data_IF_380545326527
#
_entry.id   IF_380545326527
#
_cell.length_a   1.000
_cell.length_b   1.000
_cell.length_c   1.000
_cell.angle_alpha   90.00
_cell.angle_beta   90.00
_cell.angle_gamma   90.00
#
_symmetry.space_group_name_H-M   'P 1'
#
loop_
_entity.id
_entity.type
_entity.pdbx_description
1 polymer ?
#
# COMPACT_ATOMS: atom_id res chain seq x y z
N UNK A 1 31.98 16.54 -81.74
CA UNK A 1 32.06 18.34 -82.70
C UNK A 1 31.15 18.67 -81.60
N UNK A 2 31.04 18.94 -80.43
CA UNK A 2 29.47 20.00 -80.49
C UNK A 2 30.44 21.28 -78.76
N UNK A 3 30.73 22.08 -79.30
CA UNK A 3 30.11 23.28 -78.99
C UNK A 3 30.13 23.85 -77.39
N UNK A 4 30.70 24.62 -76.78
CA UNK A 4 30.57 26.41 -76.80
C UNK A 4 31.44 27.10 -76.00
N UNK A 5 31.40 28.27 -76.05
CA UNK A 5 31.35 29.48 -76.12
C UNK A 5 30.95 29.75 -74.62
N UNK A 6 31.10 30.55 -73.34
CA UNK A 6 31.86 32.27 -73.82
C UNK A 6 31.32 32.84 -72.42
N UNK A 7 32.63 33.82 -72.47
CA UNK A 7 32.66 35.08 -71.30
C UNK A 7 32.39 34.72 -69.75
N UNK A 8 33.29 34.83 -69.14
CA UNK A 8 33.18 36.17 -68.06
C UNK A 8 33.21 36.75 -67.48
N UNK A 9 33.23 37.18 -65.96
CA UNK A 9 33.16 38.38 -65.68
C UNK A 9 34.14 38.33 -64.19
N UNK A 10 35.17 39.22 -63.99
CA UNK A 10 36.16 39.37 -62.77
C UNK A 10 36.03 39.44 -61.59
N UNK A 11 36.35 39.02 -60.44
CA UNK A 11 37.12 39.28 -59.34
C UNK A 11 37.93 38.64 -58.81
N UNK A 12 39.29 39.73 -58.40
CA UNK A 12 40.30 39.06 -57.72
C UNK A 12 39.75 38.90 -56.53
N UNK A 13 39.82 37.56 -56.45
CA UNK A 13 39.42 36.66 -55.55
C UNK A 13 40.57 36.61 -54.61
N UNK A 14 41.03 37.12 -53.24
CA UNK A 14 42.06 37.77 -52.84
C UNK A 14 42.54 36.77 -51.71
N UNK A 15 42.71 35.55 -51.98
CA UNK A 15 43.08 34.49 -51.19
C UNK A 15 43.65 34.71 -50.30
N UNK A 16 44.56 35.36 -49.86
CA UNK A 16 45.22 36.02 -49.02
C UNK A 16 44.18 36.23 -47.51
N UNK A 17 43.39 37.09 -47.57
CA UNK A 17 42.30 37.19 -46.92
C UNK A 17 41.23 36.63 -46.61
N UNK A 18 41.17 35.25 -47.41
CA UNK A 18 40.61 33.71 -46.76
C UNK A 18 41.43 32.84 -45.76
N UNK A 19 43.04 32.93 -46.17
CA UNK A 19 43.50 32.26 -45.59
C UNK A 19 44.06 33.23 -43.95
N UNK A 20 44.10 34.85 -43.87
CA UNK A 20 44.33 35.10 -42.92
C UNK A 20 42.92 35.06 -41.91
N UNK A 21 41.67 34.54 -42.31
CA UNK A 21 40.45 34.60 -41.91
C UNK A 21 40.45 33.00 -41.38
N UNK A 22 41.20 32.27 -41.52
CA UNK A 22 40.81 31.05 -41.28
C UNK A 22 42.32 30.36 -40.64
N UNK A 23 43.52 31.31 -40.76
CA UNK A 23 44.78 30.88 -39.97
C UNK A 23 44.88 31.82 -38.93
N UNK A 24 43.52 32.41 -38.30
CA UNK A 24 43.86 33.81 -37.36
C UNK A 24 44.35 32.98 -36.12
N UNK A 25 45.98 33.06 -35.80
CA UNK A 25 46.45 32.54 -34.94
C UNK A 25 45.80 32.24 -33.52
N UNK A 26 45.46 32.97 -33.30
CA UNK A 26 44.72 33.23 -31.73
C UNK A 26 43.23 32.61 -31.69
N UNK A 27 42.83 31.86 -33.02
CA UNK A 27 41.70 31.22 -33.03
C UNK A 27 42.04 29.45 -33.19
N UNK A 28 43.07 29.45 -33.68
CA UNK A 28 43.72 27.67 -33.37
C UNK A 28 44.67 27.78 -32.15
N UNK A 29 44.86 28.61 -32.02
CA UNK A 29 45.30 28.40 -30.39
C UNK A 29 44.81 28.59 -29.55
N UNK A 30 43.58 29.17 -29.27
CA UNK A 30 42.04 29.10 -28.83
C UNK A 30 41.74 27.77 -28.88
N UNK A 31 41.91 27.01 -30.02
CA UNK A 31 41.24 25.51 -30.26
C UNK A 31 41.90 24.57 -29.83
N UNK A 32 43.35 24.66 -29.87
CA UNK A 32 44.48 23.85 -29.40
C UNK A 32 44.15 24.01 -27.55
N UNK A 33 43.89 25.52 -27.06
CA UNK A 33 44.08 25.57 -25.65
C UNK A 33 42.44 24.57 -25.08
N UNK A 34 41.56 24.67 -26.25
CA UNK A 34 40.44 24.51 -25.67
C UNK A 34 40.60 22.97 -25.75
N UNK A 35 41.05 21.98 -26.81
CA UNK A 35 41.28 20.88 -26.77
C UNK A 35 41.87 20.44 -25.69
N UNK A 36 43.15 21.00 -25.06
CA UNK A 36 44.04 20.50 -24.19
C UNK A 36 42.69 20.43 -22.63
N UNK A 37 42.06 21.58 -22.65
CA UNK A 37 41.36 21.42 -21.19
C UNK A 37 40.62 20.83 -21.51
N UNK A 38 40.04 20.55 -22.91
CA UNK A 38 38.80 19.19 -22.86
C UNK A 38 39.50 17.97 -22.44
N UNK A 39 40.76 17.32 -23.07
CA UNK A 39 41.43 16.06 -22.75
C UNK A 39 41.89 16.09 -21.63
N UNK A 40 41.87 17.19 -20.73
CA UNK A 40 42.61 17.01 -18.95
C UNK A 40 41.19 16.99 -18.58
N UNK A 41 40.27 17.61 -19.04
CA UNK A 41 38.92 17.50 -18.26
C UNK A 41 37.82 16.00 -18.40
N UNK A 42 38.20 15.34 -19.51
CA UNK A 42 37.88 14.05 -19.80
C UNK A 42 38.94 13.06 -19.48
N UNK A 43 40.36 13.31 -19.27
CA UNK A 43 40.74 12.52 -18.31
C UNK A 43 40.55 12.46 -16.69
N UNK A 44 40.21 13.47 -16.07
CA UNK A 44 39.92 13.69 -15.06
C UNK A 44 38.41 13.33 -14.73
N UNK A 45 37.48 13.36 -15.21
CA UNK A 45 36.21 12.72 -15.79
C UNK A 45 36.22 11.41 -15.65
N UNK A 46 37.24 10.69 -16.42
CA UNK A 46 37.47 8.79 -16.72
C UNK A 46 37.75 9.05 -15.33
N UNK A 47 38.86 8.88 -14.92
CA UNK A 47 39.58 8.86 -13.20
C UNK A 47 38.15 9.63 -12.40
N UNK A 48 37.44 10.55 -12.10
CA UNK A 48 36.55 10.44 -11.47
C UNK A 48 35.21 9.41 -10.92
N UNK A 49 34.61 8.83 -12.37
CA UNK A 49 34.18 8.13 -13.00
C UNK A 49 34.44 6.36 -12.52
N UNK A 50 35.90 6.34 -12.60
CA UNK A 50 36.45 4.95 -11.75
C UNK A 50 36.74 5.24 -10.43
N UNK A 51 36.77 5.97 -9.87
CA UNK A 51 37.06 6.08 -8.43
C UNK A 51 36.03 6.91 -7.33
N UNK A 52 34.94 7.56 -7.84
CA UNK A 52 33.80 7.84 -7.26
C UNK A 52 32.36 6.64 -7.01
N UNK A 53 31.62 6.59 -6.46
CA UNK A 53 30.69 5.20 -5.75
C UNK A 53 29.51 5.86 -6.96
N UNK A 54 30.23 5.67 -8.37
CA UNK A 54 29.04 5.77 -9.78
C UNK A 54 28.21 4.35 -9.06
N UNK A 55 27.08 4.48 -10.09
CA UNK A 55 25.76 3.42 -9.77
C UNK A 55 26.64 1.99 -10.67
N UNK A 56 26.93 1.10 -10.18
CA UNK A 56 27.37 0.01 -11.28
C UNK A 56 27.01 -1.06 -11.36
N UNK A 57 25.52 -1.16 -10.49
CA UNK A 57 24.84 -2.02 -11.15
C UNK A 57 23.03 -1.39 -10.47
N UNK A 58 22.02 -1.64 -11.07
CA UNK A 58 20.44 -1.83 -11.03
C UNK A 58 19.95 -3.20 -10.75
N UNK A 59 19.96 -3.45 -9.28
CA UNK A 59 19.20 -4.26 -9.19
C UNK A 59 17.15 -3.83 -9.21
N UNK A 60 16.24 -4.88 -9.57
CA UNK A 60 14.72 -4.59 -10.12
C UNK A 60 14.43 -5.22 -8.67
N UNK A 61 13.61 -5.05 -8.05
CA UNK A 61 12.99 -4.95 -6.89
C UNK A 61 11.29 -6.28 -7.28
N UNK A 62 11.39 -7.46 -7.16
CA UNK A 62 9.82 -7.82 -7.69
C UNK A 62 9.09 -7.67 -6.95
N UNK A 63 7.67 -7.58 -6.73
CA UNK A 63 6.70 -8.46 -5.81
C UNK A 63 5.50 -9.00 -6.34
N UNK A 64 5.14 -9.85 -6.21
CA UNK A 64 4.17 -10.70 -6.98
C UNK A 64 4.33 -10.71 -8.97
N UNK A 65 5.42 -10.25 -9.51
CA UNK A 65 6.09 -10.83 -10.78
C UNK A 65 5.83 -9.14 -11.07
N UNK A 66 5.86 -8.23 -10.44
CA UNK A 66 6.01 -7.09 -10.77
C UNK A 66 7.02 -5.88 -10.11
N UNK A 67 8.10 -4.91 -11.31
CA UNK A 67 9.23 -4.52 -10.39
C UNK A 67 8.37 -3.10 -9.64
N UNK A 68 8.97 -3.18 -8.68
CA UNK A 68 8.22 -1.88 -8.06
C UNK A 68 9.02 -1.11 -7.24
N UNK A 69 10.45 -1.25 -8.14
CA UNK A 69 11.50 -0.22 -7.34
C UNK A 69 12.82 -0.50 -8.05
N UNK A 70 13.97 -0.16 -7.82
CA UNK A 70 15.11 -0.47 -8.29
C UNK A 70 16.20 -0.24 -7.11
N UNK A 71 16.92 -0.83 -7.24
CA UNK A 71 18.07 -0.50 -5.47
C UNK A 71 19.32 -0.56 -6.77
N UNK A 72 19.91 0.60 -6.27
CA UNK A 72 21.07 1.72 -7.09
C UNK A 72 22.20 1.05 -6.53
N UNK A 73 23.07 0.10 -7.05
CA UNK A 73 24.33 -0.34 -6.08
C UNK A 73 25.59 0.52 -6.38
N UNK A 74 26.13 1.32 -5.50
CA UNK A 74 27.22 2.03 -5.83
C UNK A 74 28.69 1.09 -6.11
N UNK A 75 29.58 2.24 -6.66
CA UNK A 75 30.52 1.23 -6.56
C UNK A 75 31.64 0.91 -5.40
N UNK A 76 30.97 1.05 -3.93
CA UNK A 76 31.30 0.47 -2.64
C UNK A 76 30.35 0.06 -1.93
N UNK A 77 29.16 -0.59 -3.02
CA UNK A 77 28.44 -1.50 -2.38
C UNK A 77 27.24 -0.97 -1.73
N UNK A 78 27.30 0.43 -1.38
CA UNK A 78 26.29 0.77 -0.26
C UNK A 78 24.65 0.69 -1.31
N UNK A 79 23.98 0.02 -1.04
CA UNK A 79 22.16 0.25 -1.47
C UNK A 79 21.88 1.63 -1.25
N UNK A 80 21.23 2.29 -2.32
CA UNK A 80 20.21 2.67 -2.52
C UNK A 80 18.95 2.79 -3.02
N UNK A 81 17.64 2.21 -2.59
CA UNK A 81 16.76 1.69 -3.17
C UNK A 81 15.73 2.75 -2.85
N UNK A 82 15.28 2.60 -4.18
CA UNK A 82 14.23 3.63 -4.97
C UNK A 82 12.59 2.84 -5.26
N UNK A 83 11.91 3.13 -4.89
CA UNK A 83 10.78 2.97 -5.15
C UNK A 83 9.78 3.67 -6.37
N UNK A 84 9.34 2.88 -7.30
CA UNK A 84 8.42 3.50 -7.89
C UNK A 84 7.20 4.08 -7.65
N UNK A 85 6.99 5.92 -7.89
CA UNK A 85 6.11 6.59 -7.98
C UNK A 85 4.78 5.52 -8.05
N UNK A 86 3.57 6.19 -7.88
CA UNK A 86 2.60 5.53 -7.99
C UNK A 86 1.88 5.49 -9.47
N UNK A 87 2.10 6.41 -10.49
CA UNK A 87 1.71 6.78 -11.84
C UNK A 87 2.49 6.21 -12.49
N UNK A 88 3.69 5.68 -13.17
CA UNK A 88 4.74 5.23 -13.81
C UNK A 88 5.37 6.47 -14.70
N UNK A 89 4.72 8.10 -13.80
CA UNK A 89 5.42 9.41 -14.05
C UNK A 89 6.54 9.93 -13.16
N UNK A 90 7.97 9.21 -13.64
CA UNK A 90 9.18 9.26 -13.45
C UNK A 90 9.25 11.04 -13.14
N UNK A 91 9.54 11.07 -11.72
CA UNK A 91 9.72 12.71 -11.37
C UNK A 91 11.00 13.33 -12.39
N UNK A 92 10.72 14.21 -13.09
CA UNK A 92 11.64 14.75 -14.47
C UNK A 92 12.42 16.51 -13.64
N UNK A 93 13.66 15.96 -13.26
CA UNK A 93 14.49 17.22 -13.29
C UNK A 93 15.40 17.86 -14.39
N UNK A 94 14.98 18.96 -15.02
CA UNK A 94 15.24 19.28 -15.99
C UNK A 94 15.48 21.25 -15.79
N UNK A 95 15.76 21.56 -16.97
CA UNK A 95 16.50 23.32 -16.92
C UNK A 95 15.21 23.88 -17.90
N UNK A 96 14.95 24.64 -17.35
CA UNK A 96 13.98 26.30 -17.97
C UNK A 96 14.68 27.43 -18.22
N UNK A 97 15.04 27.89 -19.31
CA UNK A 97 15.38 28.98 -19.49
C UNK A 97 14.03 30.24 -19.48
N UNK A 98 14.57 30.88 -18.48
CA UNK A 98 13.75 32.28 -18.18
C UNK A 98 13.14 33.86 -18.85
N UNK A 99 12.96 34.68 -19.18
CA UNK A 99 12.93 35.81 -20.43
C UNK A 99 14.48 36.71 -19.98
N UNK A 100 14.48 36.37 -18.74
CA UNK A 100 16.05 36.90 -18.42
C UNK A 100 17.39 36.13 -19.18
N UNK A 101 17.14 35.02 -19.91
CA UNK A 101 18.47 34.11 -20.39
C UNK A 101 19.02 33.47 -19.22
N UNK A 102 18.76 33.16 -18.36
CA UNK A 102 19.23 32.32 -17.26
C UNK A 102 18.81 31.29 -17.41
N UNK A 103 19.30 30.17 -16.52
CA UNK A 103 18.29 28.63 -16.94
C UNK A 103 18.09 28.79 -15.30
N UNK A 104 17.27 27.63 -14.79
CA UNK A 104 16.68 26.95 -13.51
C UNK A 104 16.15 26.21 -13.32
N UNK A 105 16.12 25.14 -12.82
CA UNK A 105 16.01 23.92 -12.23
C UNK A 105 14.33 23.87 -12.29
N UNK A 106 14.11 22.66 -12.45
CA UNK A 106 12.56 22.48 -12.76
C UNK A 106 12.26 21.29 -11.96
N UNK A 107 11.40 21.14 -11.71
CA UNK A 107 10.87 19.22 -11.38
C UNK A 107 9.12 19.17 -11.74
N UNK A 108 9.44 18.14 -13.15
CA UNK A 108 8.23 18.11 -13.86
C UNK A 108 8.02 19.56 -14.33
N UNK A 109 7.93 20.07 -14.87
CA UNK A 109 8.51 21.11 -15.68
C UNK A 109 7.98 22.57 -14.76
N UNK A 110 7.53 22.49 -13.68
CA UNK A 110 7.48 23.51 -12.43
C UNK A 110 8.90 23.92 -11.59
N UNK A 111 9.23 25.38 -11.88
CA UNK A 111 10.11 25.80 -10.98
C UNK A 111 10.79 25.34 -9.28
N UNK A 112 11.55 24.58 -9.08
CA UNK A 112 12.29 24.66 -7.67
C UNK A 112 12.64 25.67 -7.07
N UNK A 113 11.94 26.23 -6.20
CA UNK A 113 12.43 27.12 -5.29
C UNK A 113 13.08 26.87 -3.94
N UNK A 114 13.68 28.03 -3.48
CA UNK A 114 14.40 28.14 -2.22
C UNK A 114 13.63 28.54 -1.13
N UNK A 115 13.53 28.49 0.31
CA UNK A 115 12.96 28.64 1.13
C UNK A 115 12.34 30.05 1.51
N UNK A 116 13.06 30.99 0.85
CA UNK A 116 12.33 31.93 0.68
C UNK A 116 11.68 32.80 -0.83
N UNK A 117 11.58 31.39 -1.24
CA UNK A 117 10.34 31.87 -2.54
C UNK A 117 11.19 31.81 -4.10
N UNK A 118 12.42 32.36 -3.83
CA UNK A 118 12.93 32.42 -5.18
C UNK A 118 13.50 31.12 -6.27
N UNK A 119 13.44 31.13 -7.46
CA UNK A 119 13.88 30.00 -8.31
C UNK A 119 15.05 29.89 -7.89
N UNK A 120 15.15 28.50 -7.98
CA UNK A 120 16.95 27.83 -7.87
C UNK A 120 17.53 28.10 -8.93
N UNK A 121 18.27 29.06 -9.83
CA UNK A 121 19.22 29.43 -10.37
C UNK A 121 20.44 28.17 -10.61
N UNK A 122 20.13 27.47 -12.05
CA UNK A 122 20.77 26.58 -12.45
C UNK A 122 22.70 27.03 -13.70
N UNK A 123 22.67 28.19 -13.30
CA UNK A 123 23.73 29.32 -14.05
C UNK A 123 24.27 30.15 -12.72
N UNK A 124 25.27 30.18 -12.81
CA UNK A 124 26.06 31.19 -11.58
C UNK A 124 26.17 32.56 -12.76
N UNK A 125 25.56 33.54 -12.19
CA UNK A 125 25.57 35.02 -12.79
C UNK A 125 26.86 35.74 -12.18
N UNK A 126 27.15 36.45 -13.58
CA UNK A 126 26.18 37.49 -13.69
C UNK A 126 26.78 38.32 -15.51
N UNK A 127 25.32 39.16 -15.89
CA UNK A 127 24.95 39.58 -17.06
C UNK A 127 26.55 40.03 -17.46
N UNK A 128 27.18 39.91 -18.84
CA UNK A 128 27.54 40.44 -19.80
C UNK A 128 29.30 40.09 -19.27
N UNK A 129 29.91 39.74 -18.34
CA UNK A 129 31.23 39.12 -18.23
C UNK A 129 31.54 37.28 -18.23
N UNK A 130 32.63 37.66 -19.34
CA UNK A 130 32.74 35.68 -19.88
C UNK A 130 33.29 35.40 -18.02
N UNK A 131 32.43 34.45 -17.97
CA UNK A 131 32.71 33.66 -16.69
C UNK A 131 33.53 32.45 -17.20
N UNK A 132 34.89 32.25 -16.85
CA UNK A 132 35.71 31.27 -16.78
C UNK A 132 35.32 29.66 -17.08
N UNK A 133 35.35 28.87 -18.31
CA UNK A 133 34.67 27.74 -17.78
C UNK A 133 35.25 26.76 -16.75
N UNK A 134 34.28 26.41 -16.22
CA UNK A 134 34.93 24.93 -15.04
C UNK A 134 36.04 24.37 -15.62
N UNK A 135 37.11 24.47 -14.87
CA UNK A 135 38.41 23.33 -15.40
C UNK A 135 38.40 22.43 -14.02
N UNK A 136 38.95 20.93 -14.29
CA UNK A 136 39.28 20.03 -13.55
C UNK A 136 40.48 19.63 -13.41
N UNK A 137 41.27 19.10 -12.40
CA UNK A 137 42.09 19.00 -12.08
C UNK A 137 42.30 17.70 -10.99
N UNK A 138 43.60 16.46 -11.32
CA UNK A 138 43.72 15.32 -10.67
C UNK A 138 45.03 16.24 -10.07
N UNK A 139 45.14 16.19 -8.41
CA UNK A 139 46.15 16.81 -7.91
C UNK A 139 47.40 15.92 -8.05
N UNK A 140 47.30 14.56 -8.92
CA UNK A 140 48.58 14.28 -8.67
C UNK A 140 49.10 14.68 -10.53
N UNK A 141 48.41 15.47 -11.01
CA UNK A 141 48.83 16.27 -12.07
C UNK A 141 48.98 17.59 -11.58
N UNK A 142 48.79 18.48 -10.30
CA UNK A 142 49.30 19.45 -10.13
C UNK A 142 50.50 19.67 -9.17
N UNK A 143 51.34 21.25 -9.49
CA UNK A 143 52.55 20.80 -8.27
C UNK A 143 52.60 21.28 -7.35
N UNK A 144 51.53 22.65 -7.21
CA UNK A 144 51.39 23.92 -5.77
C UNK A 144 49.86 24.71 -6.46
N UNK A 145 49.21 24.25 -4.78
CA UNK A 145 48.27 25.02 -5.34
C UNK A 145 48.00 26.54 -5.60
N UNK A 146 47.51 27.72 -5.33
CA UNK A 146 47.24 28.67 -5.65
C UNK A 146 48.23 29.73 -4.98
N UNK A 147 48.04 29.24 -3.65
CA UNK A 147 48.73 29.90 -2.54
C UNK A 147 49.72 29.51 -1.57
N UNK A 148 50.57 28.88 -2.95
CA UNK A 148 51.89 27.65 -2.70
C UNK A 148 51.92 26.34 -1.44
N UNK A 149 50.57 26.22 -1.47
CA UNK A 149 50.11 24.94 -0.22
C UNK A 149 50.54 23.66 -1.06
N UNK A 150 50.72 22.86 -0.09
CA UNK A 150 51.28 21.45 -0.56
C UNK A 150 50.11 20.35 -0.91
N UNK A 151 49.97 20.74 -2.61
CA UNK A 151 48.81 19.83 -3.02
C UNK A 151 48.83 18.05 -2.29
N UNK A 152 47.59 18.03 -1.92
CA UNK A 152 47.28 16.49 -2.30
C UNK A 152 47.24 15.75 -3.24
N UNK A 153 48.20 15.31 -3.37
CA UNK A 153 48.30 14.49 -4.87
C UNK A 153 47.02 13.42 -5.24
N UNK A 154 46.22 12.92 -4.28
CA UNK A 154 45.08 12.14 -3.97
C UNK A 154 43.72 13.06 -4.42
N UNK A 155 44.23 14.21 -4.38
CA UNK A 155 42.54 14.72 -4.52
C UNK A 155 41.78 15.11 -6.26
N UNK A 156 40.78 15.90 -6.22
CA UNK A 156 40.90 16.40 -7.62
C UNK A 156 40.28 18.01 -6.86
N UNK A 157 40.46 19.05 -8.21
CA UNK A 157 40.63 20.10 -7.68
C UNK A 157 40.15 20.92 -9.02
N UNK A 158 38.75 22.15 -8.87
CA UNK A 158 38.21 22.73 -9.65
C UNK A 158 38.19 24.18 -9.71
N UNK A 159 38.52 25.00 -10.63
CA UNK A 159 38.57 26.20 -11.22
C UNK A 159 37.79 26.84 -11.81
N UNK A 160 37.49 27.86 -11.44
CA UNK A 160 35.88 28.31 -11.67
C UNK A 160 36.50 29.84 -12.54
N UNK A 161 37.76 30.00 -12.39
CA UNK A 161 38.31 30.87 -13.04
C UNK A 161 39.33 31.41 -13.65
N UNK A 162 39.32 30.66 -14.91
CA UNK A 162 40.39 30.22 -15.93
C UNK A 162 41.69 29.53 -15.25
N UNK A 163 41.61 28.89 -14.53
CA UNK A 163 42.73 28.31 -13.68
C UNK A 163 43.64 29.62 -12.64
N UNK A 164 42.84 30.30 -12.54
CA UNK A 164 43.63 31.40 -11.80
C UNK A 164 43.54 31.00 -10.20
N UNK A 165 42.57 29.83 -9.67
CA UNK A 165 42.64 29.54 -8.52
C UNK A 165 41.93 28.11 -8.48
N UNK A 166 42.27 27.50 -7.77
CA UNK A 166 41.87 25.47 -7.78
C UNK A 166 41.18 25.52 -5.70
N UNK A 167 40.05 24.96 -6.29
CA UNK A 167 39.53 24.62 -4.84
C UNK A 167 39.15 23.24 -4.98
N UNK A 168 39.83 22.15 -3.61
CA UNK A 168 39.72 20.37 -3.85
C UNK A 168 38.15 20.16 -3.86
N UNK A 169 37.70 19.39 -5.28
CA UNK A 169 36.85 18.80 -4.93
C UNK A 169 36.51 17.80 -4.30
N UNK A 170 35.23 17.47 -3.12
CA UNK A 170 34.69 16.98 -2.05
C UNK A 170 35.11 15.03 -2.52
N UNK A 171 35.82 14.71 -1.81
CA UNK A 171 35.60 12.84 -1.17
C UNK A 171 34.34 12.45 -0.08
N UNK A 172 33.95 11.93 -0.64
CA UNK A 172 32.88 10.81 0.58
C UNK A 172 33.35 10.44 1.73
N UNK A 173 34.81 9.61 1.17
CA UNK A 173 35.21 8.91 2.21
C UNK A 173 36.20 9.38 3.21
N UNK A 174 36.99 10.30 3.09
CA UNK A 174 38.32 10.97 4.28
C UNK A 174 38.26 12.40 4.46
N UNK A 175 37.46 13.24 5.37
CA UNK A 175 38.04 14.21 6.41
C UNK A 175 38.41 15.49 5.76
N UNK A 176 38.36 15.74 4.24
CA UNK A 176 38.71 17.58 4.09
C UNK A 176 38.18 17.80 2.98
N UNK A 177 36.80 17.36 2.75
CA UNK A 177 35.84 17.37 1.47
C UNK A 177 34.67 18.47 1.84
N UNK A 178 34.12 19.29 1.09
CA UNK A 178 32.80 19.79 1.28
C UNK A 178 31.84 18.70 0.73
N UNK A 179 31.28 17.76 2.26
CA UNK A 179 29.81 17.13 1.39
C UNK A 179 29.13 18.47 1.78
N UNK A 180 28.10 18.65 0.22
CA UNK A 180 27.35 19.09 -0.18
C UNK A 180 25.60 19.05 1.09
N UNK A 181 25.82 18.22 1.44
CA UNK A 181 24.79 18.17 2.80
C UNK A 181 25.62 17.64 3.99
N UNK A 182 24.88 18.50 4.81
CA UNK A 182 25.78 18.53 6.19
C UNK A 182 25.15 17.33 7.13
N UNK A 183 24.11 17.10 6.95
CA UNK A 183 23.35 15.94 7.81
C UNK A 183 21.93 15.69 7.11
N UNK A 184 21.50 14.14 7.15
CA UNK A 184 20.10 14.33 7.17
C UNK A 184 19.39 13.81 8.42
N UNK A 185 18.05 14.43 8.29
CA UNK A 185 17.16 14.36 9.28
C UNK A 185 15.56 13.40 9.11
N UNK A 186 15.51 12.37 9.41
CA UNK A 186 14.21 11.46 9.21
C UNK A 186 13.27 11.69 10.46
N UNK A 187 12.66 12.76 10.34
CA UNK A 187 11.01 13.14 10.89
C UNK A 187 10.04 12.01 10.47
N UNK A 188 8.59 12.30 11.09
CA UNK A 188 7.19 11.52 10.60
C UNK A 188 6.97 11.92 9.86
N UNK A 189 6.66 13.07 9.02
CA UNK A 189 5.95 13.84 8.17
C UNK A 189 7.11 14.45 6.98
N UNK A 190 8.34 14.31 7.12
CA UNK A 190 9.11 14.74 6.29
C UNK A 190 10.89 14.27 6.37
N UNK A 191 11.36 14.56 5.58
CA UNK A 191 13.01 14.21 5.42
C UNK A 191 13.49 15.41 5.29
N UNK A 192 14.36 15.90 6.46
CA UNK A 192 15.04 17.61 6.00
C UNK A 192 16.81 17.66 5.98
N UNK A 193 17.02 17.69 5.03
CA UNK A 193 18.40 17.74 4.11
C UNK A 193 18.77 19.06 4.42
N UNK A 194 20.07 18.91 5.54
CA UNK A 194 20.75 20.36 6.15
C UNK A 194 22.05 20.04 5.21
N UNK A 195 22.06 21.30 4.42
CA UNK A 195 23.28 22.00 3.42
C UNK A 195 24.33 22.44 4.60
N UNK A 196 25.43 22.21 3.97
CA UNK A 196 26.77 22.12 4.38
C UNK A 196 27.47 24.03 4.37
N UNK A 197 26.33 24.60 3.93
CA UNK A 197 26.95 26.19 3.81
C UNK A 197 27.16 26.95 4.66
N UNK A 198 27.14 27.90 4.98
CA UNK A 198 27.82 29.17 6.27
C UNK A 198 26.25 29.70 6.33
N UNK A 199 25.29 29.31 5.52
CA UNK A 199 23.91 29.80 5.90
C UNK A 199 22.83 28.43 6.98
N UNK A 200 23.51 27.54 6.97
CA UNK A 200 22.73 26.45 7.53
C UNK A 200 21.46 25.77 6.66
N UNK A 201 21.60 26.34 5.25
CA UNK A 201 20.17 25.75 4.55
C UNK A 201 19.28 24.74 4.78
N UNK A 202 18.55 24.22 4.78
CA UNK A 202 17.80 23.09 5.09
C UNK A 202 16.29 23.21 3.53
N UNK A 203 17.06 21.79 2.85
CA UNK A 203 16.14 21.23 2.01
C UNK A 203 14.79 20.36 2.81
N UNK A 204 13.49 20.38 2.40
CA UNK A 204 12.56 19.91 3.41
C UNK A 204 11.99 18.87 1.98
N UNK A 205 11.79 17.61 2.52
CA UNK A 205 11.30 16.93 1.45
C UNK A 205 9.92 16.26 2.20
N UNK A 206 8.57 16.70 2.49
CA UNK A 206 7.70 16.20 2.65
C UNK A 206 7.31 14.72 2.06
N UNK A 207 7.20 13.69 3.14
CA UNK A 207 6.41 12.70 3.19
C UNK A 207 5.38 12.64 2.87
N UNK A 208 5.18 12.21 1.80
CA UNK A 208 3.75 11.92 1.34
C UNK A 208 2.86 11.00 2.52
N UNK A 209 2.24 11.74 3.47
CA UNK A 209 1.29 10.51 4.64
C UNK A 209 0.22 10.30 4.03
N UNK A 210 -0.24 8.99 4.10
CA UNK A 210 -1.36 8.46 3.24
C UNK A 210 -1.96 8.87 4.39
N UNK A 211 -3.48 9.03 3.74
CA UNK A 211 -4.67 9.29 4.41
C UNK A 211 -4.97 7.64 4.98
N UNK A 212 -5.12 7.74 6.39
CA UNK A 212 -5.99 6.83 6.95
C UNK A 212 -7.26 6.92 6.95
N UNK A 213 -8.32 5.71 7.69
CA UNK A 213 -9.35 5.40 7.74
C UNK A 213 -9.61 4.63 9.10
N UNK A 214 -9.84 4.86 10.37
CA UNK A 214 -9.72 3.39 11.14
C UNK A 214 -10.60 3.54 12.43
N UNK A 215 -11.24 2.48 12.15
CA UNK A 215 -12.64 2.15 12.89
C UNK A 215 -12.60 1.71 13.90
N UNK A 216 -13.84 2.37 14.96
CA UNK A 216 -13.56 1.60 16.30
C UNK A 216 -13.54 0.37 16.78
N UNK A 217 -12.96 0.01 17.45
CA UNK A 217 -12.89 -1.68 18.04
C UNK A 217 -13.13 -2.06 19.15
N UNK A 218 -13.50 -3.35 19.77
CA UNK A 218 -13.36 -3.30 21.14
C UNK A 218 -12.05 -4.02 21.79
N UNK A 219 -11.74 -3.58 23.05
CA UNK A 219 -10.34 -4.30 23.67
C UNK A 219 -9.38 -5.34 23.20
N UNK A 220 -10.07 -6.51 22.06
CA UNK A 220 -9.74 -7.30 21.58
C UNK A 220 -9.14 -6.89 19.90
N UNK A 221 -9.42 -5.56 19.51
CA UNK A 221 -9.46 -5.22 18.43
C UNK A 221 -9.85 -5.73 17.14
N UNK A 222 -11.25 -5.98 17.71
CA UNK A 222 -12.81 -6.75 16.86
C UNK A 222 -13.77 -6.05 16.82
N UNK A 223 -14.77 -6.08 15.64
CA UNK A 223 -16.01 -5.60 15.66
C UNK A 223 -16.82 -6.40 15.63
N UNK A 224 -18.05 -6.48 16.60
CA UNK A 224 -18.79 -7.20 17.44
C UNK A 224 -20.22 -7.09 16.72
N UNK A 225 -20.72 -7.91 16.31
CA UNK A 225 -22.05 -7.47 15.90
C UNK A 225 -22.82 -8.55 16.91
N UNK A 226 -23.90 -8.10 17.78
CA UNK A 226 -24.79 -8.64 18.48
C UNK A 226 -26.47 -8.66 17.75
N UNK A 227 -26.86 -9.87 17.39
CA UNK A 227 -28.20 -10.23 16.87
C UNK A 227 -28.94 -9.10 16.01
N UNK A 228 -28.17 -8.31 15.22
CA UNK A 228 -28.70 -6.96 14.05
C UNK A 228 -27.82 -7.53 12.81
N UNK A 229 -29.03 -7.34 11.82
CA UNK A 229 -28.38 -7.32 10.26
C UNK A 229 -27.81 -6.18 10.23
N UNK A 230 -27.95 -5.21 11.06
CA UNK A 230 -27.04 -3.50 10.82
C UNK A 230 -26.32 -3.38 11.70
N UNK A 231 -25.07 -2.85 11.21
CA UNK A 231 -23.65 -3.09 11.95
C UNK A 231 -23.38 -1.34 11.99
N UNK A 232 -23.16 -0.42 13.14
CA UNK A 232 -23.03 0.74 13.06
C UNK A 232 -21.55 0.93 13.87
N UNK A 233 -21.05 1.93 12.81
CA UNK A 233 -19.13 1.38 13.22
C UNK A 233 -18.73 3.17 13.42
N UNK A 234 -18.39 3.56 14.36
CA UNK A 234 -17.94 4.76 14.70
C UNK A 234 -16.31 4.88 13.74
N UNK A 235 -16.05 5.80 13.32
CA UNK A 235 -14.55 5.82 12.89
C UNK A 235 -13.88 7.20 12.86
N UNK A 236 -12.56 7.34 12.73
CA UNK A 236 -11.98 8.55 12.98
C UNK A 236 -11.20 8.50 11.22
N UNK A 237 -10.82 9.60 10.88
CA UNK A 237 -9.38 10.00 9.85
C UNK A 237 -8.21 10.57 10.59
N UNK A 238 -7.06 10.17 10.15
CA UNK A 238 -5.67 10.80 10.08
C UNK A 238 -5.31 10.79 8.54
N UNK A 239 -4.64 11.95 8.66
CA UNK A 239 -3.83 12.66 6.63
C UNK A 239 -5.19 12.70 5.80
N UNK A 240 -6.56 13.12 6.57
CA UNK A 240 -7.37 14.06 5.63
C UNK A 240 -7.79 14.75 5.60
N UNK A 241 -7.41 15.76 4.49
CA UNK A 241 -7.78 17.59 4.25
C UNK A 241 -9.36 17.53 4.93
N UNK A 242 -9.57 18.80 5.30
CA UNK A 242 -10.88 19.39 5.86
C UNK A 242 -11.81 19.45 4.64
N UNK A 243 -10.80 19.43 3.68
CA UNK A 243 -11.82 19.71 2.25
C UNK A 243 -12.14 18.40 1.23
N UNK A 244 -11.62 17.37 1.92
CA UNK A 244 -11.87 15.94 1.68
C UNK A 244 -13.30 15.39 2.13
N UNK A 245 -13.75 14.45 1.61
CA UNK A 245 -15.09 13.48 1.83
C UNK A 245 -14.78 12.14 1.38
N UNK A 246 -14.96 10.90 2.28
CA UNK A 246 -15.25 10.04 2.22
C UNK A 246 -16.24 9.43 1.54
N UNK A 247 -16.09 8.19 0.11
CA UNK A 247 -16.71 7.20 -0.49
C UNK A 247 -16.96 5.96 0.13
N UNK A 248 -17.69 5.46 0.77
CA UNK A 248 -17.79 4.28 1.25
C UNK A 248 -18.93 3.23 0.50
N UNK A 249 -18.23 2.20 -0.06
CA UNK A 249 -18.73 0.93 -0.82
C UNK A 249 -18.45 -0.12 -0.01
N UNK A 250 -19.53 -1.19 -0.39
CA UNK A 250 -18.77 -2.60 0.31
C UNK A 250 -19.32 -3.21 -1.09
N UNK A 251 -18.71 -4.59 -0.95
CA UNK A 251 -19.03 -5.36 -2.43
C UNK A 251 -19.54 -6.81 -1.55
N UNK A 252 -20.31 -7.36 -2.38
CA UNK A 252 -20.68 -8.99 -2.35
C UNK A 252 -21.18 -8.78 -1.45
N UNK A 253 -22.64 -8.00 -1.92
CA UNK A 253 -23.90 -7.79 -0.93
C UNK A 253 -23.97 -7.25 0.63
N UNK A 254 -22.50 -6.91 0.60
CA UNK A 254 -22.35 -5.66 1.67
C UNK A 254 -22.94 -4.13 1.32
N UNK A 255 -24.06 -4.34 1.67
CA UNK A 255 -24.61 -2.22 1.67
C UNK A 255 -24.41 -1.71 2.91
N UNK A 256 -23.68 -0.35 2.74
CA UNK A 256 -23.01 0.59 3.31
C UNK A 256 -23.67 2.02 3.18
N UNK A 257 -24.01 2.62 4.20
CA UNK A 257 -24.91 3.82 4.93
C UNK A 257 -23.58 4.33 5.23
N UNK A 258 -22.97 5.45 4.79
CA UNK A 258 -22.52 6.38 5.48
C UNK A 258 -23.66 7.62 6.30
N UNK A 259 -23.43 7.79 7.68
CA UNK A 259 -24.57 8.49 8.56
C UNK A 259 -24.15 9.68 8.98
N UNK A 260 -23.17 10.38 7.89
CA UNK A 260 -22.64 11.51 7.93
C UNK A 260 -22.67 12.05 9.49
N UNK A 261 -22.06 11.31 10.20
CA UNK A 261 -22.03 11.75 11.76
C UNK A 261 -20.69 11.33 12.21
N UNK A 262 -19.77 10.49 11.51
CA UNK A 262 -18.67 10.10 12.07
C UNK A 262 -19.16 8.44 11.87
N UNK A 263 -20.08 7.95 12.11
CA UNK A 263 -20.23 6.32 11.81
C UNK A 263 -20.95 5.98 10.46
N UNK A 264 -20.31 4.87 9.98
CA UNK A 264 -20.97 4.02 9.10
C UNK A 264 -21.57 2.71 9.48
N UNK A 265 -23.29 2.80 8.93
CA UNK A 265 -23.67 1.76 9.11
C UNK A 265 -23.42 0.41 7.36
N UNK A 266 -23.29 -0.88 8.42
CA UNK A 266 -23.14 -1.80 7.29
C UNK A 266 -23.88 -2.69 7.73
N UNK A 267 -24.93 -2.70 6.34
CA UNK A 267 -26.45 -3.56 5.75
C UNK A 267 -25.82 -5.08 5.53
N UNK A 268 -26.38 -5.98 6.06
CA UNK A 268 -25.75 -7.23 5.23
C UNK A 268 -26.78 -8.07 4.84
N UNK A 269 -26.98 -7.86 3.32
CA UNK A 269 -27.41 -8.44 2.25
C UNK A 269 -27.82 -10.01 2.39
N UNK A 270 -28.66 -10.80 2.38
CA UNK A 270 -29.05 -12.15 2.74
C UNK A 270 -28.71 -13.35 2.11
N UNK A 271 -27.54 -12.95 0.85
CA UNK A 271 -26.95 -13.90 -0.01
C UNK A 271 -25.59 -14.14 -0.28
N UNK A 272 -24.96 -13.19 0.43
CA UNK A 272 -23.40 -13.05 -0.22
C UNK A 272 -22.27 -12.37 0.76
N UNK A 273 -22.13 -13.04 2.00
CA UNK A 273 -22.01 -12.63 3.27
C UNK A 273 -20.33 -13.76 2.71
N UNK A 274 -19.45 -14.24 1.76
CA UNK A 274 -18.39 -14.83 1.33
C UNK A 274 -17.58 -13.30 0.45
N UNK A 275 -16.31 -13.60 1.17
CA UNK A 275 -15.31 -12.88 0.56
C UNK A 275 -15.81 -10.95 0.79
N UNK A 276 -16.81 -10.62 1.61
CA UNK A 276 -16.97 -9.03 1.67
C UNK A 276 -15.57 -8.24 1.63
N UNK A 277 -15.41 -7.23 0.96
CA UNK A 277 -15.07 -5.78 1.36
C UNK A 277 -15.64 -4.39 1.96
N UNK A 278 -15.21 -3.57 2.70
CA UNK A 278 -15.63 -2.52 2.40
C UNK A 278 -14.35 -1.62 1.94
N UNK A 279 -15.04 -0.80 1.15
CA UNK A 279 -14.06 -0.09 0.13
C UNK A 279 -14.09 1.62 1.24
N UNK A 280 -13.00 2.08 1.60
CA UNK A 280 -13.08 3.64 1.82
C UNK A 280 -12.45 4.68 0.50
N UNK A 281 -12.93 5.76 -0.13
CA UNK A 281 -12.28 6.14 -1.20
C UNK A 281 -12.37 7.76 -0.54
N UNK A 282 -10.96 8.27 -0.77
CA UNK A 282 -10.58 9.55 -0.59
C UNK A 282 -10.79 10.42 -1.51
N UNK A 283 -11.56 11.19 -1.63
CA UNK A 283 -12.04 12.39 -2.52
C UNK A 283 -12.15 13.57 -2.64
N UNK A 284 -11.16 14.42 -3.22
CA UNK A 284 -10.88 15.86 -2.82
C UNK A 284 -11.65 16.44 -4.17
N UNK A 285 -12.65 17.43 -4.06
CA UNK A 285 -13.01 18.23 -4.78
C UNK A 285 -13.94 17.25 -5.80
N UNK A 286 -12.96 16.68 -7.14
CA UNK A 286 -13.46 15.19 -8.33
C UNK A 286 -12.40 14.50 -8.52
N UNK A 287 -11.03 14.30 -7.88
CA UNK A 287 -9.93 13.98 -7.55
C UNK A 287 -9.45 12.68 -6.58
N UNK A 288 -9.44 11.43 -6.80
CA UNK A 288 -9.45 10.19 -6.09
C UNK A 288 -7.54 10.45 -5.61
N UNK A 289 -8.07 10.74 -4.17
CA UNK A 289 -6.47 10.78 -3.56
C UNK A 289 -6.25 8.97 -3.08
N UNK A 290 -7.11 8.48 -2.75
CA UNK A 290 -6.83 7.29 -1.94
C UNK A 290 -8.07 6.24 -2.06
N UNK A 291 -7.60 5.05 -1.95
CA UNK A 291 -8.65 4.12 -1.93
C UNK A 291 -8.01 2.77 -1.07
N UNK A 292 -8.85 2.95 -0.16
CA UNK A 292 -8.30 2.08 1.04
C UNK A 292 -9.76 0.81 0.86
N UNK A 293 -8.85 -0.40 1.22
CA UNK A 293 -9.79 -1.70 1.23
C UNK A 293 -9.73 -2.45 2.49
N UNK A 294 -11.02 -3.01 3.02
CA UNK A 294 -10.53 -3.31 4.53
C UNK A 294 -11.64 -4.73 4.31
N UNK A 295 -10.69 -5.77 4.81
CA UNK A 295 -11.61 -7.23 4.31
C UNK A 295 -12.30 -7.27 5.79
N UNK A 296 -13.77 -7.85 5.33
CA UNK A 296 -14.51 -8.52 6.34
C UNK A 296 -14.59 -10.02 6.89
N UNK A 297 -13.99 -10.28 7.91
CA UNK A 297 -14.22 -11.52 8.16
C UNK A 297 -15.22 -11.71 9.16
N UNK A 298 -16.21 -12.43 9.13
CA UNK A 298 -17.34 -12.98 9.66
C UNK A 298 -16.96 -14.13 10.85
N UNK A 299 -16.78 -14.09 12.04
CA UNK A 299 -16.90 -14.68 13.13
C UNK A 299 -18.36 -15.52 13.19
N UNK A 300 -18.90 -16.60 12.83
CA UNK A 300 -20.33 -17.18 14.01
C UNK A 300 -19.45 -18.15 15.21
N UNK A 301 -20.10 -18.09 15.84
CA UNK A 301 -19.63 -18.72 17.43
C UNK A 301 -21.47 -19.36 17.67
N UNK A 302 -21.14 -20.79 16.64
CA UNK A 302 -22.20 -21.30 17.15
C UNK A 302 -22.73 -21.75 18.80
N UNK A 303 -23.15 -21.33 19.47
CA UNK A 303 -23.76 -21.31 21.02
C UNK A 303 -24.63 -22.53 20.92
N UNK A 304 -24.91 -22.64 22.31
CA UNK A 304 -26.25 -23.96 22.71
C UNK A 304 -27.25 -23.24 22.50
N UNK A 305 -28.11 -24.23 21.86
CA UNK A 305 -29.95 -24.25 21.50
C UNK A 305 -30.43 -23.79 23.35
N UNK A 306 -30.64 -22.71 23.53
CA UNK A 306 -30.95 -22.12 24.91
C UNK A 306 -32.33 -22.88 24.52
N UNK A 307 -33.09 -23.35 25.86
CA UNK A 307 -34.42 -23.71 26.13
C UNK A 307 -35.68 -22.98 25.83
N UNK A 308 -35.55 -21.72 25.26
CA UNK A 308 -36.06 -20.33 24.89
C UNK A 308 -36.80 -20.83 23.84
N UNK A 309 -36.04 -21.31 23.10
CA UNK A 309 -36.25 -21.48 21.52
C UNK A 309 -36.66 -22.81 21.27
N UNK A 310 -36.87 -23.48 21.77
CA UNK A 310 -37.98 -24.59 21.88
C UNK A 310 -39.10 -24.89 22.78
N UNK A 311 -39.93 -25.71 22.17
CA UNK A 311 -41.02 -26.61 23.39
C UNK A 311 -41.55 -27.86 22.55
N UNK A 312 -41.78 -28.46 23.98
CA UNK A 312 -42.77 -29.69 23.56
C UNK A 312 -43.71 -29.82 23.63
N UNK A 313 -44.78 -30.86 22.85
CA UNK A 313 -46.00 -30.68 23.14
C UNK A 313 -46.40 -32.49 23.07
N UNK A 314 -46.43 -33.15 24.13
CA UNK A 314 -47.16 -32.36 25.44
C UNK A 314 -45.86 -32.13 26.20
N UNK A 315 -46.33 -31.10 27.42
CA UNK A 315 -44.62 -30.91 28.39
C UNK A 315 -44.75 -32.06 29.39
N UNK A 316 -45.83 -32.84 29.04
CA UNK A 316 -45.90 -34.07 30.16
C UNK A 316 -46.24 -35.18 29.24
N UNK A 317 -45.07 -36.64 28.92
CA UNK A 317 -45.54 -37.20 27.69
C UNK A 317 -46.59 -38.22 28.39
N UNK A 318 -47.67 -38.91 27.41
CA UNK A 318 -48.25 -39.75 27.78
C UNK A 318 -48.20 -40.91 26.67
N UNK A 319 -48.38 -42.16 27.06
CA UNK A 319 -48.96 -43.11 26.50
C UNK A 319 -49.40 -43.50 25.90
N UNK A 320 -49.58 -42.99 24.23
CA UNK A 320 -51.29 -43.47 23.88
C UNK A 320 -51.19 -44.17 23.06
N UNK A 321 -52.14 -45.91 23.01
CA UNK A 321 -52.03 -46.66 22.26
C UNK A 321 -50.49 -47.50 22.24
N UNK A 322 -50.03 -47.62 23.42
CA UNK A 322 -48.74 -48.39 23.52
C UNK A 322 -47.82 -47.28 22.95
N UNK A 323 -47.68 -45.85 22.57
CA UNK A 323 -46.51 -45.11 21.69
C UNK A 323 -46.45 -43.94 22.77
N UNK A 324 -45.58 -43.19 23.27
CA UNK A 324 -44.98 -42.29 23.72
C UNK A 324 -44.85 -41.52 22.36
N UNK A 325 -45.79 -40.21 21.90
CA UNK A 325 -46.13 -39.24 21.36
C UNK A 325 -45.13 -37.83 21.62
N UNK A 326 -44.09 -36.94 20.88
CA UNK A 326 -43.74 -35.59 21.38
C UNK A 326 -43.94 -35.77 19.61
N UNK A 327 -44.25 -34.42 20.19
CA UNK A 327 -44.09 -32.80 19.10
C UNK A 327 -43.18 -31.48 19.03
N UNK A 328 -41.85 -31.55 18.83
CA UNK A 328 -40.96 -30.74 19.44
C UNK A 328 -40.68 -29.79 18.25
N UNK A 329 -41.39 -28.39 18.63
CA UNK A 329 -41.42 -26.84 17.56
C UNK A 329 -40.29 -26.45 17.95
N UNK A 330 -39.52 -25.89 17.35
CA UNK A 330 -38.33 -25.48 17.66
C UNK A 330 -37.78 -24.16 16.91
N UNK A 331 -37.26 -23.15 17.21
CA UNK A 331 -36.62 -21.95 16.06
C UNK A 331 -35.14 -22.03 16.43
N UNK A 332 -34.22 -22.17 15.44
CA UNK A 332 -33.17 -21.09 15.13
C UNK A 332 -33.05 -19.87 15.35
N UNK A 333 -32.58 -19.17 15.85
CA UNK A 333 -32.05 -17.75 16.19
C UNK A 333 -31.85 -17.29 14.70
N UNK A 334 -31.74 -15.64 14.62
CA UNK A 334 -31.43 -14.82 13.42
C UNK A 334 -29.56 -15.35 13.80
N UNK A 335 -28.53 -15.31 13.22
CA UNK A 335 -27.32 -15.09 13.21
C UNK A 335 -26.79 -16.40 13.68
N UNK A 336 -27.78 -17.33 14.05
CA UNK A 336 -27.07 -18.69 14.90
C UNK A 336 -26.65 -19.68 13.86
N UNK A 337 -27.77 -20.06 12.86
CA UNK A 337 -27.29 -21.15 11.40
C UNK A 337 -26.12 -21.04 10.77
N UNK A 338 -24.83 -21.12 11.02
CA UNK A 338 -23.69 -20.78 10.24
C UNK A 338 -23.85 -21.27 8.58
N UNK A 339 -23.33 -20.64 8.17
CA UNK A 339 -24.13 -20.85 6.52
C UNK A 339 -22.96 -22.51 6.06
N UNK A 340 -22.00 -22.70 6.72
CA UNK A 340 -21.42 -23.60 6.09
C UNK A 340 -21.36 -24.84 7.31
N UNK A 341 -22.50 -24.47 8.63
CA UNK A 341 -22.75 -26.11 8.62
C UNK A 341 -24.35 -26.80 8.59
N UNK A 342 -23.89 -28.20 9.04
CA UNK A 342 -24.71 -29.19 9.25
C UNK A 342 -25.10 -29.38 10.53
N UNK A 343 -26.38 -29.42 10.78
CA UNK A 343 -27.31 -29.68 12.07
C UNK A 343 -27.82 -30.55 12.60
N UNK A 344 -27.63 -32.19 12.66
CA UNK A 344 -28.37 -32.92 13.14
C UNK A 344 -28.78 -33.14 14.60
N UNK A 345 -30.38 -32.87 14.34
CA UNK A 345 -31.30 -33.22 15.85
C UNK A 345 -31.78 -34.90 15.71
N UNK A 346 -31.82 -35.11 16.98
CA UNK A 346 -31.84 -36.69 17.06
C UNK A 346 -32.76 -36.75 18.69
N UNK A 347 -34.07 -36.91 18.28
CA UNK A 347 -34.87 -36.86 19.42
C UNK A 347 -34.83 -38.45 20.20
N UNK A 348 -33.77 -38.51 21.52
CA UNK A 348 -34.19 -39.62 22.44
C UNK A 348 -34.95 -39.57 23.68
N UNK A 349 -35.70 -41.10 24.10
CA UNK A 349 -36.08 -41.23 25.70
C UNK A 349 -34.88 -41.74 26.39
N UNK A 350 -34.67 -41.73 27.76
CA UNK A 350 -33.86 -42.20 28.71
C UNK A 350 -34.59 -42.41 29.55
N UNK A 351 -34.67 -43.86 30.08
CA UNK A 351 -34.57 -44.63 31.60
C UNK A 351 -33.89 -44.70 32.29
N UNK A 352 -34.06 -45.29 33.77
CA UNK A 352 -33.49 -46.09 34.27
C UNK A 352 -33.57 -47.87 33.85
N UNK A 353 -32.71 -47.97 32.87
CA UNK A 353 -32.22 -49.19 32.34
C UNK A 353 -31.91 -49.20 30.47
N UNK A 354 -31.86 -47.98 30.10
CA UNK A 354 -31.64 -47.90 28.31
C UNK A 354 -31.97 -46.64 28.14
N UNK A 355 -31.56 -46.37 26.79
CA UNK A 355 -31.95 -45.16 26.08
C UNK A 355 -32.56 -46.13 24.63
N UNK A 356 -33.52 -44.72 23.99
CA UNK A 356 -33.83 -45.51 22.68
C UNK A 356 -33.94 -43.90 21.95
N UNK A 357 -33.47 -43.80 20.80
CA UNK A 357 -33.31 -43.00 19.62
C UNK A 357 -33.85 -42.63 18.34
N UNK A 358 -34.62 -42.02 18.89
CA UNK A 358 -35.15 -41.36 17.08
C UNK A 358 -34.80 -41.16 15.80
N UNK A 359 -35.45 -41.08 14.81
CA UNK A 359 -34.97 -40.57 13.96
C UNK A 359 -34.53 -39.11 13.83
N UNK A 360 -32.91 -39.18 13.39
CA UNK A 360 -32.02 -38.17 13.14
C UNK A 360 -32.91 -37.24 12.36
N UNK A 361 -32.67 -35.84 12.08
CA UNK A 361 -33.36 -35.08 11.66
C UNK A 361 -32.34 -33.84 11.15
N UNK A 362 -31.54 -33.55 10.03
CA UNK A 362 -30.66 -32.70 9.44
C UNK A 362 -30.99 -31.64 8.95
N UNK A 363 -30.68 -30.35 9.26
CA UNK A 363 -30.61 -29.36 9.03
C UNK A 363 -29.44 -28.73 8.61
N UNK A 364 -29.21 -27.61 7.15
CA UNK A 364 -28.08 -27.17 6.37
C UNK A 364 -27.95 -25.82 6.41
N UNK A 365 -27.04 -25.29 6.18
CA UNK A 365 -26.48 -23.99 6.22
C UNK A 365 -26.33 -23.42 4.51
N UNK A 366 -26.41 -21.87 4.26
CA UNK A 366 -26.78 -21.47 3.02
C UNK A 366 -25.57 -22.07 1.90
N UNK A 367 -24.74 -22.44 2.35
CA UNK A 367 -23.35 -22.55 1.50
C UNK A 367 -23.10 -24.54 1.55
N UNK A 368 -23.65 -25.13 2.43
CA UNK A 368 -23.71 -26.49 2.45
C UNK A 368 -24.26 -27.09 1.01
N UNK A 369 -23.76 -28.22 0.69
CA UNK A 369 -24.64 -29.28 -0.81
C UNK A 369 -25.44 -30.10 0.30
N UNK A 370 -26.53 -30.65 -0.46
CA UNK A 370 -27.61 -31.49 -0.10
C UNK A 370 -28.78 -31.13 0.15
N UNK A 371 -29.54 -32.14 0.39
CA UNK A 371 -30.94 -32.12 0.09
C UNK A 371 -31.77 -32.19 1.97
N UNK A 372 -30.93 -31.96 3.04
CA UNK A 372 -31.73 -30.63 4.22
C UNK A 372 -32.38 -29.86 4.11
N UNK A 373 -33.25 -29.83 5.20
CA UNK A 373 -33.87 -28.33 5.44
C UNK A 373 -32.66 -27.24 5.34
N UNK A 374 -32.74 -25.92 4.56
CA UNK A 374 -31.45 -25.08 4.47
C UNK A 374 -32.69 -23.72 5.22
N UNK A 375 -31.83 -23.11 6.15
CA UNK A 375 -31.77 -22.83 7.23
C UNK A 375 -31.00 -21.36 6.94
N UNK A 376 -31.67 -20.18 6.85
CA UNK A 376 -30.97 -18.73 6.66
C UNK A 376 -30.09 -17.91 7.67
N UNK A 377 -29.09 -18.09 7.35
CA UNK A 377 -28.24 -17.38 8.23
C UNK A 377 -28.82 -15.96 9.47
N UNK A 378 -28.94 -15.41 8.06
CA UNK A 378 -29.75 -13.68 8.63
C UNK A 378 -30.96 -13.72 9.68
N UNK A 379 -31.79 -14.96 9.24
CA UNK A 379 -33.24 -15.10 9.47
C UNK A 379 -33.48 -16.09 10.42
N UNK A 380 -33.05 -16.56 10.29
CA UNK A 380 -32.97 -18.12 11.09
C UNK A 380 -33.59 -19.08 10.56
N UNK A 381 -34.54 -20.23 11.29
CA UNK A 381 -35.80 -20.23 10.88
C UNK A 381 -36.28 -21.63 11.88
N UNK A 382 -37.59 -21.91 11.55
CA UNK A 382 -38.61 -23.04 12.28
C UNK A 382 -37.91 -24.20 11.81
N UNK A 383 -38.56 -25.05 12.87
CA UNK A 383 -38.30 -26.57 12.68
C UNK A 383 -39.54 -27.01 13.31
N UNK A 384 -40.01 -28.30 12.79
CA UNK A 384 -40.91 -28.99 13.93
C UNK A 384 -40.63 -30.52 13.51
N UNK A 385 -40.49 -31.32 14.91
CA UNK A 385 -39.94 -33.18 14.36
C UNK A 385 -41.46 -33.40 15.44
N UNK A 386 -42.03 -34.24 14.88
CA UNK A 386 -42.54 -35.30 15.31
C UNK A 386 -41.56 -36.71 15.36
N UNK A 387 -41.67 -37.52 16.73
CA UNK A 387 -41.47 -38.44 17.30
C UNK A 387 -42.46 -39.72 17.96
N UNK A 388 -42.04 -40.41 17.41
CA UNK A 388 -43.14 -41.68 18.59
C UNK A 388 -41.93 -43.02 18.84
N UNK A 389 -42.02 -43.12 20.14
CA UNK A 389 -41.28 -44.33 20.68
C UNK A 389 -42.69 -45.68 21.00
N UNK A 390 -42.08 -47.01 21.04
CA UNK A 390 -42.69 -47.82 21.67
C UNK A 390 -42.54 -47.47 23.05
N UNK A 391 -43.71 -48.12 24.09
CA UNK A 391 -43.63 -47.85 25.24
C UNK A 391 -43.10 -49.04 25.99
N UNK A 392 -42.06 -49.10 26.66
CA UNK A 392 -41.98 -50.63 27.40
C UNK A 392 -42.28 -50.12 29.23
N UNK A 393 -42.38 -50.80 30.34
CA UNK A 393 -42.96 -50.24 31.71
C UNK A 393 -42.23 -49.90 32.48
N UNK A 394 -40.75 -49.94 32.14
CA UNK A 394 -39.63 -49.01 32.27
C UNK A 394 -39.25 -47.62 31.95
N UNK A 395 -40.36 -47.37 31.02
CA UNK A 395 -40.70 -45.94 30.82
C UNK A 395 -41.32 -45.09 31.47
N UNK A 396 -41.84 -45.50 32.59
CA UNK A 396 -43.10 -44.79 33.84
C UNK A 396 -41.81 -43.81 34.03
N UNK A 397 -40.81 -43.90 34.30
CA UNK A 397 -39.94 -42.65 34.97
C UNK A 397 -38.73 -42.78 33.70
N UNK A 398 -39.55 -42.11 32.56
CA UNK A 398 -38.39 -41.52 31.54
C UNK A 398 -38.41 -40.14 31.56
N UNK A 399 -37.06 -39.77 30.65
CA UNK A 399 -36.99 -38.28 29.99
C UNK A 399 -36.76 -38.18 28.84
N UNK A 400 -37.60 -37.19 27.84
CA UNK A 400 -37.15 -36.68 26.52
C UNK A 400 -36.25 -35.84 26.71
N UNK A 401 -34.98 -36.38 25.58
CA UNK A 401 -33.61 -35.34 25.10
C UNK A 401 -33.76 -35.31 23.46
N UNK A 402 -33.31 -34.14 23.38
CA UNK A 402 -32.41 -33.78 21.83
C UNK A 402 -30.80 -34.03 22.44
N UNK A 403 -30.53 -35.01 21.58
CA UNK A 403 -28.60 -34.84 20.76
C UNK A 403 -28.59 -33.95 19.90
N UNK A 404 -28.26 -32.59 20.17
CA UNK A 404 -28.03 -31.89 18.69
C UNK A 404 -26.59 -31.67 18.33
N UNK A 405 -25.95 -32.32 16.98
CA UNK A 405 -24.65 -32.42 17.09
C UNK A 405 -24.39 -31.24 15.69
N UNK A 406 -23.71 -30.65 15.26
CA UNK A 406 -23.22 -29.43 15.06
C UNK A 406 -21.46 -29.41 14.40
N UNK A 407 -22.22 -29.52 13.23
CA UNK A 407 -20.53 -30.04 12.17
C UNK A 407 -20.31 -28.86 11.36
N UNK A 408 -19.14 -28.23 11.67
CA UNK A 408 -18.90 -27.22 10.63
C UNK A 408 -17.32 -27.75 9.89
N UNK A 409 -17.07 -28.25 8.81
CA UNK A 409 -16.03 -28.58 8.02
C UNK A 409 -15.68 -29.77 8.74
N UNK A 410 -14.30 -29.26 9.37
CA UNK A 410 -13.81 -30.44 10.32
C UNK A 410 -13.96 -30.04 11.93
N UNK A 411 -14.99 -29.32 12.64
CA UNK A 411 -15.09 -28.75 13.55
C UNK A 411 -16.72 -29.56 14.30
N UNK A 412 -16.39 -30.95 15.36
CA UNK A 412 -17.88 -30.94 15.60
C UNK A 412 -18.31 -30.86 17.04
N UNK A 413 -19.12 -30.65 17.59
CA UNK A 413 -19.54 -30.90 18.78
C UNK A 413 -21.32 -30.72 18.91
N UNK A 414 -21.07 -31.54 20.30
CA UNK A 414 -22.65 -32.28 20.58
C UNK A 414 -23.15 -31.67 21.59
N UNK A 415 -24.63 -31.39 21.97
CA UNK A 415 -25.34 -30.95 22.89
C UNK A 415 -26.12 -32.15 23.16
N UNK A 416 -26.48 -32.49 24.47
CA UNK A 416 -27.67 -33.02 25.21
C UNK A 416 -28.60 -31.82 25.87
N UNK A 417 -29.59 -31.93 25.59
CA UNK A 417 -30.37 -31.06 26.09
C UNK A 417 -31.77 -32.04 26.90
N UNK A 418 -32.44 -31.76 27.53
CA UNK A 418 -33.16 -32.43 28.30
C UNK A 418 -34.94 -31.59 27.95
N UNK A 419 -35.85 -32.01 27.43
CA UNK A 419 -36.74 -31.15 26.83
C UNK A 419 -38.29 -32.05 27.50
N UNK A 420 -38.57 -32.90 28.43
CA UNK A 420 -39.52 -33.50 29.00
C UNK A 420 -39.70 -34.05 29.67
N UNK A 421 -40.02 -34.23 30.60
CA UNK A 421 -40.50 -35.05 31.77
C UNK A 421 -41.27 -36.41 31.56
N UNK A 422 -41.15 -37.36 31.97
CA UNK A 422 -41.94 -38.54 32.68
C UNK A 422 -43.04 -39.01 31.18
N UNK A 423 -43.22 -40.35 31.44
CA UNK A 423 -44.70 -40.63 31.03
C UNK A 423 -45.68 -40.97 31.82
N UNK A 424 -46.79 -40.52 31.86
CA UNK A 424 -48.60 -40.74 32.41
C UNK A 424 -49.16 -41.44 31.62
N UNK A 425 -49.57 -42.49 32.66
CA UNK A 425 -50.38 -43.48 31.77
C UNK A 425 -51.50 -43.54 32.34
N UNK A 426 -52.37 -43.24 31.35
CA UNK A 426 -53.44 -43.34 30.98
C UNK A 426 -54.05 -44.50 30.56
N UNK A 427 -54.82 -45.06 31.32
CA UNK A 427 -55.65 -46.53 30.94
C UNK A 427 -56.38 -46.77 30.60
#
# INVERSE_FOLDING_TARGET
MLTLCICCLSGCYNDDKLWDAVNDVQYIEGLKDWQKIVDSNIEALHTLVNVTGCVVETTPIVLGGETIGHTIWTANRTPVTIYKGKDDAMPMISLTQSGDKKWYWTLNGKLIKDVQGNPVCANGHAAGEYVPKPQLKAGVNMTVDTENTPIDKKAFYMSIDDGKSWTTVPRPDKGNGYAPFARVIDKESSVEILMNDEAGSVLELLKELKAKVIFETNENGNIEIKNSAHLTIAYRTENVDDDSWLLFEGTNGLSVLDNNDGTVTLVLDEMKLVNSDLIVTVIRQDEVLSKIKYAIEFLTVLTDLQSEYYITEPQVLESVGGKVHATIKGIFPALWFDTNAIVTITPFMKWNGGVVKGRPIGFQGEMVEGDNQRISFLRGGNFTIKTGFEYIPEMAKSELYLEVLIQKGKEESCQLMKIADGVILYS
#
